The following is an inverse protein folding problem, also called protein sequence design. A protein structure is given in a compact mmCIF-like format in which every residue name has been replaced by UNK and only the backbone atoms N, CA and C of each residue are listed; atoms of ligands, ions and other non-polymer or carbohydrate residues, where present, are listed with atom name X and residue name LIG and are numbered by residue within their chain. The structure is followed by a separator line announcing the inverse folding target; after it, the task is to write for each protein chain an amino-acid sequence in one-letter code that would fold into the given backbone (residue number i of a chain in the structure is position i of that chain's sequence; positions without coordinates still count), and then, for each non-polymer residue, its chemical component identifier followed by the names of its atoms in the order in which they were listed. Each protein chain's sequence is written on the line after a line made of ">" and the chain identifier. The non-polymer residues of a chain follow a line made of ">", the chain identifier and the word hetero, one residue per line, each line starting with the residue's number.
data_IF_626649167407
#
_entry.id   IF_626649167407
#
_cell.length_a   1.000
_cell.length_b   1.000
_cell.length_c   1.000
_cell.angle_alpha   90.00
_cell.angle_beta   90.00
_cell.angle_gamma   90.00
#
_symmetry.space_group_name_H-M   'P 1'
#
loop_
_entity.id
_entity.type
_entity.pdbx_description
1 polymer ?
#
# COMPACT_ATOMS: atom_id res chain seq x y z
N UNK A 1 -29.70 -22.83 15.37
CA UNK A 1 -29.28 -21.92 13.94
C UNK A 1 -27.76 -22.01 13.47
N UNK A 2 -27.18 -22.32 12.92
CA UNK A 2 -25.80 -22.37 12.58
C UNK A 2 -25.13 -20.88 12.79
N UNK A 3 -24.48 -20.43 13.81
CA UNK A 3 -23.53 -19.39 13.29
C UNK A 3 -22.12 -19.56 12.80
N UNK A 4 -22.13 -18.62 11.58
CA UNK A 4 -20.79 -18.57 10.50
C UNK A 4 -20.04 -17.24 11.43
N UNK A 5 -18.88 -16.95 10.96
CA UNK A 5 -17.71 -15.97 10.97
C UNK A 5 -17.66 -15.76 9.74
N UNK A 6 -17.46 -14.54 9.27
CA UNK A 6 -17.62 -14.40 7.81
C UNK A 6 -17.21 -13.16 7.34
N UNK A 7 -16.35 -13.03 6.72
CA UNK A 7 -16.32 -11.82 5.55
C UNK A 7 -17.22 -11.02 5.41
N UNK A 8 -17.97 -9.26 6.20
CA UNK A 8 -18.44 -8.25 5.38
C UNK A 8 -17.86 -7.32 4.38
N UNK A 9 -18.58 -7.36 3.35
CA UNK A 9 -17.38 -6.22 2.81
C UNK A 9 -17.89 -4.94 3.20
N UNK A 10 -17.01 -4.24 3.26
CA UNK A 10 -17.15 -2.24 3.48
C UNK A 10 -15.65 -1.85 2.79
N UNK A 11 -15.94 -0.58 2.55
CA UNK A 11 -14.83 0.00 1.54
C UNK A 11 -15.45 0.76 0.36
N UNK A 12 -14.82 1.30 -0.33
CA UNK A 12 -14.97 1.94 -1.66
C UNK A 12 -15.14 0.67 -2.97
N UNK A 13 -15.15 1.25 -4.14
CA UNK A 13 -15.11 0.95 -5.32
C UNK A 13 -13.73 0.98 -5.85
N UNK A 14 -12.94 -0.48 -5.86
CA UNK A 14 -11.68 -0.20 -6.01
C UNK A 14 -10.35 -0.67 -4.64
N UNK A 15 -11.57 -0.09 -3.24
CA UNK A 15 -10.38 -0.77 -2.60
C UNK A 15 -11.44 -1.48 -1.37
N UNK A 16 -11.27 -2.68 -1.60
CA UNK A 16 -11.61 -3.60 -0.45
C UNK A 16 -11.24 -3.76 0.58
N UNK A 17 -12.03 -3.53 1.85
CA UNK A 17 -11.81 -3.82 3.24
C UNK A 17 -13.36 -4.48 3.31
N UNK A 18 -12.71 -5.36 5.08
CA UNK A 18 -13.46 -6.40 5.47
C UNK A 18 -13.77 -6.18 6.45
N UNK A 19 -14.70 -6.25 7.15
CA UNK A 19 -15.01 -6.49 8.76
C UNK A 19 -15.38 -8.31 8.71
N UNK A 20 -14.55 -8.60 9.86
CA UNK A 20 -14.69 -10.29 9.76
C UNK A 20 -15.73 -10.18 11.06
N UNK A 21 -16.86 -10.82 11.07
CA UNK A 21 -17.82 -10.32 11.56
C UNK A 21 -19.29 -12.39 11.74
N UNK A 22 -19.43 -11.97 13.38
CA UNK A 22 -20.29 -13.57 13.50
C UNK A 22 -21.44 -12.77 12.99
N UNK A 23 -21.84 -13.84 12.15
CA UNK A 23 -23.68 -13.49 11.85
C UNK A 23 -24.66 -14.82 11.28
N UNK A 24 -25.54 -14.81 11.40
CA UNK A 24 -26.50 -15.55 11.13
C UNK A 24 -25.99 -16.27 9.32
N UNK A 25 -26.18 -18.03 9.27
CA UNK A 25 -25.75 -18.45 7.91
C UNK A 25 -26.57 -18.06 7.22
N UNK A 26 -28.17 -17.60 7.41
CA UNK A 26 -29.24 -16.97 6.54
C UNK A 26 -29.23 -15.55 6.34
N UNK A 27 -28.41 -15.21 7.24
CA UNK A 27 -27.86 -13.68 6.97
C UNK A 27 -27.66 -12.96 5.72
N UNK A 28 -27.64 -12.10 4.67
CA UNK A 28 -27.06 -11.34 3.58
C UNK A 28 -25.85 -11.41 4.11
N UNK A 29 -24.39 -11.15 2.97
CA UNK A 29 -23.48 -10.82 3.29
C UNK A 29 -23.06 -9.45 4.14
N UNK A 30 -23.66 -8.90 3.73
CA UNK A 30 -23.01 -7.37 4.61
C UNK A 30 -24.55 -6.88 5.24
N UNK A 31 -25.27 -7.28 5.54
CA UNK A 31 -26.59 -7.84 6.40
C UNK A 31 -25.97 -7.43 7.59
N UNK A 32 -27.28 -7.37 8.62
CA UNK A 32 -27.34 -7.38 10.20
C UNK A 32 -26.29 -8.71 10.71
N UNK A 33 -25.27 -8.29 11.58
CA UNK A 33 -24.66 -9.70 12.23
C UNK A 33 -25.17 -9.19 13.84
N UNK A 34 -23.82 -10.54 14.42
CA UNK A 34 -24.27 -10.60 16.05
C UNK A 34 -23.24 -9.44 16.47
N UNK A 35 -22.12 -9.97 16.53
CA UNK A 35 -21.28 -9.14 17.08
C UNK A 35 -20.03 -8.68 15.78
N UNK A 36 -18.98 -7.63 15.92
CA UNK A 36 -17.95 -7.21 14.56
C UNK A 36 -16.47 -8.07 15.95
N UNK A 37 -15.77 -8.53 15.31
CA UNK A 37 -14.84 -9.28 16.18
C UNK A 37 -13.35 -8.41 15.74
N UNK A 38 -13.65 -7.70 14.48
CA UNK A 38 -11.77 -7.54 13.91
C UNK A 38 -12.44 -7.02 12.25
N UNK A 39 -11.10 -6.72 11.69
CA UNK A 39 -11.35 -6.17 10.24
C UNK A 39 -9.93 -6.93 9.68
N UNK A 40 -9.89 -6.73 8.44
CA UNK A 40 -9.22 -7.25 7.40
C UNK A 40 -8.82 -6.65 6.10
N UNK A 41 -7.67 -6.16 6.26
CA UNK A 41 -7.20 -5.14 4.91
C UNK A 41 -6.27 -5.81 3.85
N UNK A 42 -6.80 -6.24 2.53
CA UNK A 42 -5.98 -7.13 1.88
C UNK A 42 -4.92 -6.21 1.13
N UNK A 43 -5.24 -4.95 1.31
CA UNK A 43 -4.43 -3.90 0.07
C UNK A 43 -2.79 -3.63 0.74
N UNK A 44 -2.66 -4.37 1.75
CA UNK A 44 -1.37 -4.06 2.15
C UNK A 44 -0.52 -5.50 2.05
N UNK A 45 0.67 -4.91 1.66
CA UNK A 45 1.49 -6.07 2.35
C UNK A 45 2.53 -6.21 3.25
N UNK A 46 2.77 -7.26 3.98
CA UNK A 46 1.33 -7.90 4.56
C UNK A 46 0.07 -7.57 4.54
N UNK A 47 -1.13 -8.58 4.55
CA UNK A 47 -2.16 -7.99 4.93
C UNK A 47 -2.68 -7.62 6.07
N UNK A 48 -3.22 -6.53 6.61
CA UNK A 48 -3.35 -5.81 7.78
C UNK A 48 -4.67 -6.81 8.47
N UNK A 49 -4.25 -7.20 9.63
CA UNK A 49 -5.40 -8.12 10.34
C UNK A 49 -5.73 -7.08 11.39
N UNK A 50 -6.73 -6.75 12.01
CA UNK A 50 -6.97 -6.25 13.72
C UNK A 50 -8.16 -7.18 13.90
N UNK A 51 -7.77 -8.12 14.88
CA UNK A 51 -8.43 -8.79 15.65
C UNK A 51 -8.81 -8.64 17.18
N UNK A 52 -9.90 -8.98 17.80
CA UNK A 52 -9.98 -9.07 19.02
C UNK A 52 -10.08 -10.26 19.43
N UNK A 53 -8.80 -10.83 19.82
CA UNK A 53 -8.40 -12.41 20.21
C UNK A 53 -8.94 -12.88 21.06
N UNK A 54 -9.76 -12.59 21.85
CA UNK A 54 -10.29 -13.19 23.06
C UNK A 54 -11.78 -13.27 22.59
N UNK A 55 -12.30 -12.37 21.69
CA UNK A 55 -13.70 -12.93 21.15
C UNK A 55 -13.50 -13.50 20.51
N UNK A 56 -13.00 -13.37 19.52
CA UNK A 56 -12.61 -14.67 18.05
C UNK A 56 -12.65 -15.98 18.94
N UNK A 57 -11.80 -16.74 20.19
CA UNK A 57 -11.73 -17.34 20.62
C UNK A 57 -12.57 -18.07 21.41
N UNK A 58 -13.62 -16.93 22.02
CA UNK A 58 -14.60 -17.55 22.55
C UNK A 58 -16.47 -18.19 21.66
N UNK A 59 -16.24 -17.22 19.93
CA UNK A 59 -17.28 -17.89 19.30
C UNK A 59 -16.59 -19.45 18.72
N UNK A 60 -15.37 -19.33 18.56
CA UNK A 60 -14.67 -20.45 17.95
C UNK A 60 -14.95 -21.72 19.14
N UNK A 61 -15.00 -21.64 20.48
CA UNK A 61 -14.74 -22.33 21.16
C UNK A 61 -16.83 -22.90 21.42
N UNK A 62 -17.70 -21.70 21.09
CA UNK A 62 -18.84 -21.83 21.39
C UNK A 62 -19.42 -22.81 19.90
N UNK A 63 -18.40 -22.81 18.91
CA UNK A 63 -18.74 -23.68 17.87
C UNK A 63 -19.25 -22.97 16.59
N UNK A 64 -19.36 -21.49 16.84
CA UNK A 64 -19.37 -20.34 15.17
C UNK A 64 -18.35 -21.09 14.15
N UNK A 65 -18.89 -21.52 13.06
CA UNK A 65 -18.15 -22.09 12.23
C UNK A 65 -17.39 -20.71 11.22
N UNK A 66 -16.14 -20.42 11.42
CA UNK A 66 -15.28 -19.91 10.00
C UNK A 66 -15.51 -20.28 8.89
N UNK A 67 -15.78 -19.04 7.62
CA UNK A 67 -15.59 -19.91 6.50
C UNK A 67 -14.13 -19.61 6.00
N UNK A 68 -13.74 -20.87 4.71
CA UNK A 68 -12.59 -21.14 4.92
C UNK A 68 -11.47 -19.97 4.64
N UNK A 69 -11.43 -18.52 3.86
CA UNK A 69 -10.84 -17.28 4.49
C UNK A 69 -10.87 -17.19 5.76
N UNK A 70 -11.83 -17.02 6.37
CA UNK A 70 -11.80 -16.46 7.80
C UNK A 70 -10.88 -17.38 8.48
N UNK A 71 -11.03 -18.67 8.56
CA UNK A 71 -10.49 -20.03 9.26
C UNK A 71 -8.98 -19.84 8.93
N UNK A 72 -8.03 -19.31 7.92
CA UNK A 72 -6.99 -19.05 7.23
C UNK A 72 -6.46 -17.78 7.96
N UNK A 73 -7.37 -16.50 8.12
CA UNK A 73 -6.68 -15.30 9.08
C UNK A 73 -6.54 -15.94 10.36
N UNK A 74 -8.03 -16.68 10.71
CA UNK A 74 -7.71 -16.65 12.71
C UNK A 74 -6.81 -17.62 13.17
N UNK A 75 -6.16 -18.58 11.98
CA UNK A 75 -5.07 -19.79 11.85
C UNK A 75 -3.79 -18.80 12.05
N UNK A 76 -3.77 -17.82 11.45
CA UNK A 76 -2.99 -16.80 11.08
C UNK A 76 -2.60 -15.99 11.92
N UNK A 77 -3.81 -15.32 12.83
CA UNK A 77 -3.51 -15.36 14.25
C UNK A 77 -3.52 -15.98 15.19
N UNK A 78 -3.34 -17.18 15.43
CA UNK A 78 -3.05 -18.31 16.23
C UNK A 78 -4.49 -18.83 16.99
N UNK A 79 -5.39 -17.81 16.53
CA UNK A 79 -6.71 -18.38 17.56
C UNK A 79 -6.65 -19.76 17.32
N UNK A 80 -6.81 -20.60 15.81
CA UNK A 80 -6.97 -21.87 15.90
C UNK A 80 -5.86 -22.65 16.74
N UNK A 81 -4.30 -22.58 16.99
CA UNK A 81 -3.73 -22.57 17.96
C UNK A 81 -4.06 -22.75 18.90
N UNK A 82 -4.79 -21.68 19.40
CA UNK A 82 -4.77 -21.30 20.92
C UNK A 82 -6.14 -22.63 21.75
N UNK A 83 -7.03 -22.47 20.49
CA UNK A 83 -8.08 -23.58 20.48
C UNK A 83 -8.11 -24.85 20.79
N UNK A 84 -6.76 -25.34 19.97
CA UNK A 84 -6.07 -26.96 19.91
C UNK A 84 -5.32 -26.85 21.45
N UNK A 85 -4.53 -26.03 21.68
CA UNK A 85 -4.13 -26.02 22.97
C UNK A 85 -4.68 -26.06 24.29
N UNK A 86 -6.15 -25.25 24.15
CA UNK A 86 -6.87 -25.72 25.06
C UNK A 86 -7.55 -26.72 25.41
N UNK A 87 -8.21 -27.18 23.99
CA UNK A 87 -8.22 -28.47 23.82
C UNK A 87 -7.65 -29.74 24.26
N UNK A 88 -6.04 -29.51 24.38
CA UNK A 88 -5.12 -30.27 24.82
C UNK A 88 -4.92 -30.25 26.40
N UNK A 89 -5.33 -29.33 27.08
CA UNK A 89 -5.41 -28.55 28.33
C UNK A 89 -6.73 -29.50 28.97
N UNK A 90 -7.96 -29.55 27.99
CA UNK A 90 -8.87 -30.41 28.92
C UNK A 90 -9.23 -31.48 28.62
N UNK A 91 -8.12 -32.12 28.14
CA UNK A 91 -7.81 -33.45 27.94
C UNK A 91 -6.86 -34.19 28.63
N UNK A 92 -6.39 -32.86 29.56
CA UNK A 92 -5.45 -33.49 30.65
C UNK A 92 -3.98 -33.87 30.29
N UNK A 93 -3.73 -33.34 28.58
CA UNK A 93 -2.39 -34.15 28.10
C UNK A 93 -1.00 -33.10 28.36
N UNK A 94 -1.37 -31.33 28.59
CA UNK A 94 -0.33 -30.64 29.42
C UNK A 94 -1.02 -29.43 29.91
N UNK A 95 -0.13 -29.18 30.95
CA UNK A 95 -0.78 -27.65 31.36
C UNK A 95 -1.27 -26.92 31.20
N UNK A 96 -1.63 -25.74 31.77
CA UNK A 96 -2.31 -24.40 31.39
C UNK A 96 -1.13 -23.68 30.89
N UNK A 97 -0.48 -23.28 31.66
CA UNK A 97 1.38 -22.54 31.49
C UNK A 97 1.69 -23.52 30.49
N UNK A 98 2.02 -24.65 29.99
CA UNK A 98 2.74 -25.42 29.08
C UNK A 98 2.31 -24.73 27.83
N UNK A 99 0.93 -24.70 27.47
CA UNK A 99 0.07 -24.05 26.48
C UNK A 99 0.30 -22.79 26.05
N UNK A 100 0.58 -22.21 27.00
CA UNK A 100 0.82 -20.54 26.98
C UNK A 100 2.42 -20.12 26.32
N UNK A 101 3.44 -21.35 26.67
CA UNK A 101 4.30 -21.32 26.41
C UNK A 101 4.73 -21.13 25.22
N UNK A 102 3.82 -22.36 24.58
CA UNK A 102 3.53 -23.12 23.31
C UNK A 102 3.13 -21.93 22.07
N UNK A 103 2.39 -21.23 22.62
CA UNK A 103 1.67 -20.38 22.09
C UNK A 103 2.67 -18.93 21.97
N UNK A 104 3.28 -18.49 22.70
CA UNK A 104 4.13 -17.20 23.06
C UNK A 104 5.30 -17.51 21.92
N UNK A 105 6.37 -19.19 21.58
CA UNK A 105 6.90 -19.37 21.28
C UNK A 105 6.45 -19.40 19.61
N UNK A 106 5.32 -20.24 19.28
CA UNK A 106 4.65 -19.72 17.95
C UNK A 106 4.34 -18.46 17.64
N UNK A 107 4.12 -17.44 18.26
CA UNK A 107 4.20 -16.10 18.50
C UNK A 107 4.83 -15.15 17.86
N UNK A 108 6.14 -15.31 18.52
CA UNK A 108 7.58 -14.96 18.63
C UNK A 108 7.92 -14.92 16.96
N UNK A 109 7.99 -16.43 16.48
CA UNK A 109 8.52 -16.99 15.47
C UNK A 109 7.81 -16.60 14.07
N UNK A 110 6.17 -15.92 14.53
CA UNK A 110 5.40 -15.19 13.24
C UNK A 110 5.89 -13.90 13.57
N UNK A 111 6.17 -13.54 14.88
CA UNK A 111 5.96 -11.69 14.53
C UNK A 111 7.10 -11.65 13.88
N UNK A 112 8.39 -12.52 14.20
CA UNK A 112 10.27 -12.33 13.39
C UNK A 112 9.78 -12.06 11.81
N UNK A 113 8.94 -12.99 11.53
CA UNK A 113 9.02 -13.68 9.64
C UNK A 113 8.10 -12.68 9.26
N UNK A 114 7.19 -12.40 9.96
CA UNK A 114 6.28 -10.95 9.37
C UNK A 114 7.63 -9.44 9.53
N UNK A 115 7.78 -9.45 10.62
CA UNK A 115 9.19 -8.16 10.76
C UNK A 115 10.05 -8.56 9.29
N UNK A 116 10.29 -9.15 8.79
CA UNK A 116 11.47 -9.88 7.89
C UNK A 116 10.76 -9.16 6.50
N UNK A 117 9.41 -9.82 6.12
CA UNK A 117 8.93 -9.24 4.95
C UNK A 117 8.65 -7.87 5.21
N UNK A 118 7.95 -7.24 5.81
CA UNK A 118 8.01 -5.55 6.18
C UNK A 118 9.15 -5.01 5.78
N UNK A 119 9.86 -5.49 6.33
CA UNK A 119 11.43 -4.67 5.96
C UNK A 119 11.36 -5.41 4.45
N UNK A 120 11.80 -5.97 3.66
CA UNK A 120 11.76 -6.19 2.56
C UNK A 120 10.87 -5.33 1.21
N UNK A 121 9.84 -5.54 2.28
CA UNK A 121 9.25 -4.59 1.22
C UNK A 121 9.43 -3.21 1.84
N UNK A 122 9.55 -2.75 2.78
CA UNK A 122 9.87 -1.36 2.82
C UNK A 122 11.16 -1.02 2.20
N UNK A 123 12.01 -2.19 1.86
CA UNK A 123 13.72 -1.66 1.39
C UNK A 123 13.02 -1.31 -0.27
N UNK A 124 12.30 -2.81 -0.65
CA UNK A 124 11.84 -2.73 -2.40
C UNK A 124 11.35 -0.90 -2.65
N UNK A 125 10.22 -0.77 -1.69
CA UNK A 125 9.62 0.78 -1.72
C UNK A 125 10.54 1.97 -2.01
N UNK A 126 11.60 1.97 -1.24
CA UNK A 126 12.49 3.07 -0.77
C UNK A 126 13.35 3.02 -1.95
N UNK A 127 14.17 1.53 -2.57
CA UNK A 127 14.92 1.34 -4.03
C UNK A 127 13.81 1.48 -5.12
N UNK A 128 13.03 1.44 -5.38
CA UNK A 128 11.78 1.92 -6.94
C UNK A 128 11.75 3.23 -6.40
N UNK A 129 11.40 4.21 -4.94
CA UNK A 129 11.47 5.92 -5.26
C UNK A 129 13.01 6.21 -5.58
N UNK A 130 13.86 5.47 -5.30
CA UNK A 130 15.17 5.76 -5.79
C UNK A 130 15.68 6.04 -6.88
N UNK A 131 14.96 5.17 -7.46
CA UNK A 131 15.34 4.63 -9.20
C UNK A 131 14.01 5.90 -9.88
N UNK A 132 13.06 5.80 -9.46
CA UNK A 132 11.71 7.19 -10.17
C UNK A 132 12.74 7.98 -9.92
N UNK A 133 13.34 8.90 -8.80
CA UNK A 133 13.81 10.10 -8.48
C UNK A 133 15.32 10.18 -9.38
N UNK A 134 15.92 9.25 -9.79
CA UNK A 134 17.00 9.15 -10.52
C UNK A 134 16.13 9.39 -12.39
N UNK A 135 15.54 9.16 -12.72
CA UNK A 135 15.22 8.73 -13.70
C UNK A 135 14.48 10.26 -13.86
N UNK A 136 13.63 11.14 -12.93
CA UNK A 136 13.38 12.14 -13.14
C UNK A 136 14.28 13.16 -12.97
N UNK A 137 15.53 12.69 -12.45
CA UNK A 137 16.60 14.42 -12.68
C UNK A 137 17.47 13.76 -13.67
N UNK A 138 17.56 12.47 -14.05
CA UNK A 138 17.80 12.39 -15.25
C UNK A 138 16.99 13.37 -16.90
N UNK A 139 15.61 13.21 -17.14
CA UNK A 139 14.67 13.87 -17.57
C UNK A 139 14.80 15.51 -17.65
N UNK A 140 14.81 15.41 -16.39
CA UNK A 140 14.79 17.24 -15.99
C UNK A 140 16.26 17.71 -16.56
N UNK A 141 17.27 17.18 -16.61
CA UNK A 141 18.48 18.02 -17.39
C UNK A 141 18.57 17.82 -18.41
N UNK A 142 17.77 16.86 -19.64
CA UNK A 142 18.08 16.67 -20.78
C UNK A 142 16.70 17.67 -21.31
N UNK A 143 15.85 18.23 -20.48
CA UNK A 143 14.82 18.98 -20.72
C UNK A 143 15.50 20.15 -20.68
N UNK A 144 15.47 20.30 -19.51
CA UNK A 144 16.84 22.28 -19.12
C UNK A 144 17.81 22.09 -20.45
N UNK A 145 18.54 21.20 -20.96
CA UNK A 145 19.24 21.39 -21.32
C UNK A 145 18.95 21.19 -23.40
N UNK A 146 17.64 21.02 -23.42
CA UNK A 146 17.05 21.53 -25.15
C UNK A 146 16.31 22.60 -24.58
N UNK A 147 16.14 23.05 -23.47
CA UNK A 147 15.31 24.54 -23.12
C UNK A 147 16.66 25.96 -23.20
N UNK A 148 17.70 25.04 -22.80
CA UNK A 148 18.69 26.33 -23.03
C UNK A 148 19.10 26.39 -24.50
N UNK A 149 19.10 25.39 -25.08
CA UNK A 149 19.31 25.12 -26.43
C UNK A 149 18.38 25.67 -27.37
N UNK A 150 16.96 25.59 -26.86
CA UNK A 150 16.13 26.58 -27.60
C UNK A 150 16.09 28.01 -27.68
N UNK A 151 17.03 28.38 -26.26
CA UNK A 151 16.79 30.04 -25.81
C UNK A 151 18.46 30.28 -26.10
N UNK A 152 18.98 29.71 -26.48
CA UNK A 152 20.54 30.60 -27.63
C UNK A 152 20.09 30.33 -28.69
N UNK A 153 19.39 29.70 -29.21
CA UNK A 153 19.13 29.32 -30.64
C UNK A 153 18.27 31.10 -31.09
N UNK A 154 17.14 30.91 -29.92
CA UNK A 154 15.94 32.33 -30.16
C UNK A 154 16.81 33.48 -29.80
N UNK A 155 17.88 33.67 -29.13
CA UNK A 155 18.80 34.62 -28.59
C UNK A 155 19.85 34.80 -30.20
N UNK A 156 19.99 33.86 -30.47
CA UNK A 156 21.02 34.07 -31.66
C UNK A 156 20.47 34.48 -32.77
N UNK A 157 19.23 34.12 -33.24
CA UNK A 157 18.09 34.52 -34.03
C UNK A 157 17.82 35.74 -33.77
N UNK A 158 17.54 36.84 -32.58
CA UNK A 158 17.31 37.69 -32.16
C UNK A 158 18.14 38.55 -32.29
N UNK A 159 19.94 38.69 -32.29
CA UNK A 159 21.01 39.14 -32.65
C UNK A 159 21.09 39.18 -33.87
N UNK A 160 20.51 38.16 -34.51
CA UNK A 160 21.08 38.09 -36.06
C UNK A 160 20.07 39.23 -36.94
N UNK A 161 18.78 39.21 -36.36
CA UNK A 161 17.83 39.88 -36.89
C UNK A 161 18.18 41.50 -36.30
N UNK A 162 18.67 41.77 -35.45
CA UNK A 162 19.51 43.35 -34.71
C UNK A 162 20.47 43.47 -35.80
N UNK A 163 21.30 43.13 -36.33
CA UNK A 163 21.86 42.91 -36.79
C UNK A 163 21.80 43.56 -38.57
N UNK A 164 20.58 42.73 -38.76
CA UNK A 164 20.32 43.19 -40.10
C UNK A 164 19.81 44.41 -40.30
N UNK A 165 18.60 44.72 -39.21
CA UNK A 165 18.09 45.74 -39.15
C UNK A 165 19.21 47.25 -39.07
N UNK A 166 20.45 47.10 -38.29
CA UNK A 166 21.20 47.94 -38.49
C UNK A 166 22.11 48.05 -39.55
N UNK A 167 22.23 47.58 -40.27
CA UNK A 167 22.47 46.93 -41.54
C UNK A 167 21.54 47.62 -42.86
N UNK A 168 19.97 47.47 -42.66
CA UNK A 168 19.30 47.93 -43.58
C UNK A 168 19.17 49.88 -42.95
N UNK A 169 19.04 50.06 -41.76
CA UNK A 169 18.99 51.36 -41.10
C UNK A 169 20.77 52.09 -41.76
N UNK A 170 21.85 51.65 -41.59
CA UNK A 170 23.17 52.03 -42.09
C UNK A 170 22.66 52.86 -43.51
N UNK A 171 22.46 51.33 -44.31
CA UNK A 171 22.61 51.85 -46.10
C UNK A 171 21.17 52.73 -45.88
N UNK A 172 20.76 52.69 -45.51
CA UNK A 172 19.12 53.35 -45.64
C UNK A 172 19.52 55.40 -45.54
N UNK A 173 20.35 55.29 -44.12
CA UNK A 173 21.12 56.73 -43.96
C UNK A 173 21.94 56.97 -45.23
N UNK A 174 23.21 56.01 -45.52
CA UNK A 174 24.05 56.23 -46.63
C UNK A 174 22.98 56.35 -47.83
N UNK A 175 22.03 56.08 -48.28
CA UNK A 175 21.58 56.35 -49.42
C UNK A 175 20.77 58.40 -49.18
N UNK A 176 20.28 58.70 -48.17
CA UNK A 176 19.46 59.76 -47.98
C UNK A 176 21.02 60.86 -47.95
N UNK A 177 22.36 60.75 -47.81
CA UNK A 177 22.87 61.74 -47.71
C UNK A 177 23.53 61.80 -49.18
N UNK A 178 23.84 60.77 -50.19
CA UNK A 178 23.84 60.75 -51.79
C UNK A 178 22.85 61.53 -52.17
N UNK A 179 21.49 61.54 -51.78
CA UNK A 179 20.37 62.30 -52.17
C UNK A 179 20.36 63.71 -51.92
N UNK A 180 21.14 63.71 -51.24
CA UNK A 180 21.20 66.02 -50.10
C UNK A 180 22.27 66.16 -51.28
N UNK A 181 22.95 65.41 -52.44
CA UNK A 181 24.35 66.94 -53.12
C UNK A 181 24.05 66.52 -54.61
#
# INVERSE_FOLDING_TARGET
>A
MATKIRLARHGHKDYAYYHIVVADSRSPRDGKYIERIGSYNPNNNPAKVDLKFDRALYWVNVGAQPTDTVRNILSGEGVMLMKHLNGGVAKGAFSAEEAQKRFDAWKAQKDAKNGKISQAEADKKAAAEKALFAQEVETNKAKAAEVAKKRQEAADALAAAAVEAAQEAAAAEAEATEAAE
#
